data_IF_304305150679
#
_entry.id   IF_304305150679
#
_cell.length_a   1.000
_cell.length_b   1.000
_cell.length_c   1.000
_cell.angle_alpha   90.00
_cell.angle_beta   90.00
_cell.angle_gamma   90.00
#
_symmetry.space_group_name_H-M   'P 1'
#
loop_
_entity.id
_entity.type
_entity.pdbx_description
1 polymer ?
#
# COMPACT_ATOMS: atom_id res chain seq x y z
N UNK A 1 -61.07 33.26 6.94
CA UNK A 1 -61.53 32.29 7.64
C UNK A 1 -60.46 32.39 8.73
N UNK A 2 -60.64 32.56 10.50
CA UNK A 2 -60.14 32.54 11.56
C UNK A 2 -59.22 31.73 11.75
N UNK A 3 -57.98 32.33 12.44
CA UNK A 3 -58.20 33.46 14.32
C UNK A 3 -57.29 31.90 14.93
N UNK A 4 -55.71 33.07 14.95
CA UNK A 4 -54.88 32.89 16.02
C UNK A 4 -55.62 32.01 17.55
N UNK A 5 -54.29 31.67 18.28
CA UNK A 5 -54.26 31.61 19.74
C UNK A 5 -54.28 30.32 20.23
N UNK A 6 -52.78 30.64 21.42
CA UNK A 6 -52.39 30.12 22.81
C UNK A 6 -52.99 28.69 23.39
N UNK A 7 -52.38 28.07 23.80
CA UNK A 7 -51.85 28.22 25.00
C UNK A 7 -51.76 26.55 26.64
N UNK A 8 -50.95 26.31 26.43
CA UNK A 8 -50.31 26.12 27.95
C UNK A 8 -51.24 25.58 28.83
N UNK A 9 -50.93 24.23 30.05
CA UNK A 9 -50.79 23.52 31.07
C UNK A 9 -51.60 22.57 30.93
N UNK A 10 -50.76 21.28 31.33
CA UNK A 10 -50.40 20.70 32.71
C UNK A 10 -51.80 20.14 33.09
N UNK A 11 -51.45 18.73 33.59
CA UNK A 11 -52.48 18.11 34.72
C UNK A 11 -51.11 16.76 34.78
N UNK A 12 -50.89 16.93 35.96
CA UNK A 12 -50.00 15.22 36.41
C UNK A 12 -50.77 14.13 36.88
N UNK A 13 -50.30 12.55 36.68
CA UNK A 13 -51.15 11.66 37.56
C UNK A 13 -49.76 10.86 37.89
N UNK A 14 -49.33 11.16 39.12
CA UNK A 14 -48.28 10.27 39.60
C UNK A 14 -49.46 9.25 40.52
N UNK A 15 -48.71 8.09 40.27
CA UNK A 15 -49.58 6.77 41.20
C UNK A 15 -48.19 6.12 41.23
N UNK A 16 -47.78 5.78 42.44
CA UNK A 16 -46.52 5.25 42.70
C UNK A 16 -46.99 3.58 42.55
N UNK A 17 -46.39 2.29 42.31
CA UNK A 17 -46.01 1.26 42.53
C UNK A 17 -44.97 1.07 42.62
N UNK A 18 -44.36 0.61 43.71
CA UNK A 18 -43.18 0.27 43.81
C UNK A 18 -42.52 -0.95 43.71
N UNK A 19 -41.52 -1.42 42.99
CA UNK A 19 -41.31 -2.83 42.17
C UNK A 19 -39.71 -2.38 42.22
N UNK A 20 -38.79 -2.74 42.94
CA UNK A 20 -36.95 -2.39 42.76
C UNK A 20 -36.84 -3.13 41.51
N UNK A 21 -36.40 -3.07 40.80
CA UNK A 21 -35.19 -3.28 39.58
C UNK A 21 -34.22 -2.47 39.15
N UNK A 22 -33.43 -3.19 39.49
CA UNK A 22 -31.82 -2.54 39.59
C UNK A 22 -31.46 -1.29 38.60
N UNK A 23 -30.72 -0.61 38.10
CA UNK A 23 -29.91 0.68 37.51
C UNK A 23 -28.81 -0.61 37.34
N UNK A 24 -28.94 -1.00 35.88
CA UNK A 24 -28.09 -0.88 35.42
C UNK A 24 -27.13 -0.38 34.74
N UNK A 25 -26.10 0.22 35.78
CA UNK A 25 -25.03 0.92 35.23
C UNK A 25 -24.43 0.54 34.23
N UNK A 26 -24.60 0.79 33.38
CA UNK A 26 -24.37 0.43 31.84
C UNK A 26 -22.75 0.81 31.89
N UNK A 27 -21.59 0.12 32.39
CA UNK A 27 -20.32 0.72 32.50
C UNK A 27 -19.71 0.93 31.24
N UNK A 28 -19.84 2.07 30.69
CA UNK A 28 -18.64 2.17 29.65
C UNK A 28 -17.94 1.47 29.36
N UNK A 29 -17.77 0.75 28.32
CA UNK A 29 -16.34 -0.04 27.78
C UNK A 29 -15.34 0.67 27.95
N UNK A 30 -14.05 0.71 28.80
CA UNK A 30 -12.87 0.61 28.33
C UNK A 30 -12.96 1.57 27.42
N UNK A 31 -12.54 2.48 27.14
CA UNK A 31 -11.94 3.32 25.68
C UNK A 31 -10.30 2.13 25.41
N UNK A 32 -10.27 1.37 23.94
CA UNK A 32 -9.45 0.55 23.88
C UNK A 32 -8.19 0.92 23.99
N UNK A 33 -7.05 0.26 24.81
CA UNK A 33 -5.74 0.95 25.33
C UNK A 33 -5.25 1.03 24.10
N UNK A 34 -4.13 1.97 23.77
CA UNK A 34 -3.60 1.86 23.16
C UNK A 34 -2.73 0.84 22.84
N UNK A 35 -2.59 0.36 21.27
CA UNK A 35 -2.50 -0.57 20.82
C UNK A 35 -0.47 -0.37 20.85
N UNK A 36 -0.22 -0.87 21.62
CA UNK A 36 1.89 -0.70 22.00
C UNK A 36 2.25 -0.87 20.95
N UNK A 37 3.03 0.24 20.37
CA UNK A 37 4.04 0.61 18.83
C UNK A 37 4.67 -0.77 18.71
N UNK A 38 4.06 -1.66 17.60
CA UNK A 38 4.83 -2.68 17.34
C UNK A 38 6.04 -2.07 17.11
N UNK A 39 7.29 -2.92 17.13
CA UNK A 39 8.39 -2.68 16.94
C UNK A 39 9.43 -3.96 15.92
N UNK A 40 9.81 -3.44 14.55
CA UNK A 40 10.22 -3.66 14.18
C UNK A 40 12.19 -3.86 13.98
N UNK A 41 12.57 -5.08 14.73
CA UNK A 41 13.94 -5.02 15.14
C UNK A 41 14.69 -4.89 13.85
N UNK A 42 14.30 -6.08 13.03
CA UNK A 42 15.24 -6.30 12.43
C UNK A 42 15.22 -5.13 10.80
N UNK A 43 14.15 -4.50 10.85
CA UNK A 43 13.98 -3.55 9.44
C UNK A 43 15.10 -2.70 10.81
N UNK A 44 14.48 -1.92 11.54
CA UNK A 44 15.47 -1.57 12.22
C UNK A 44 17.04 -1.22 11.89
N UNK A 45 17.82 -2.73 12.31
CA UNK A 45 19.30 -3.05 11.71
C UNK A 45 19.15 -2.54 10.61
N UNK A 46 18.53 -2.79 9.62
CA UNK A 46 18.66 -2.69 8.00
C UNK A 46 18.86 -1.67 7.77
N UNK A 47 17.67 -0.22 8.78
CA UNK A 47 17.80 1.32 8.57
C UNK A 47 19.05 1.59 9.01
N UNK A 48 19.69 1.00 10.27
CA UNK A 48 20.94 1.54 10.52
C UNK A 48 22.30 1.44 9.37
N UNK A 49 22.20 0.33 8.59
CA UNK A 49 23.23 0.21 7.50
C UNK A 49 23.34 1.43 6.26
N UNK A 50 21.69 1.47 6.37
CA UNK A 50 21.42 2.78 5.02
C UNK A 50 21.89 3.71 5.64
N UNK A 51 21.56 4.63 7.05
CA UNK A 51 22.20 5.47 7.50
C UNK A 51 23.85 6.45 6.82
N UNK A 52 24.45 4.67 7.45
CA UNK A 52 26.24 4.23 7.29
C UNK A 52 26.36 5.20 5.68
N UNK A 53 25.68 4.81 4.70
CA UNK A 53 25.52 4.48 3.05
C UNK A 53 25.39 5.39 2.66
N UNK A 54 24.26 6.14 3.10
CA UNK A 54 23.74 7.14 2.30
C UNK A 54 23.52 8.95 2.94
N UNK A 55 23.21 9.28 2.16
CA UNK A 55 23.01 11.14 3.04
C UNK A 55 22.00 10.91 3.92
N UNK A 56 21.49 12.02 4.28
CA UNK A 56 20.54 12.24 5.56
C UNK A 56 19.55 12.11 5.17
N UNK A 57 19.06 13.10 4.04
CA UNK A 57 18.05 13.50 3.70
C UNK A 57 17.54 12.00 2.42
N UNK A 58 18.41 10.62 2.29
CA UNK A 58 18.30 9.81 1.35
C UNK A 58 18.17 8.58 2.25
N UNK A 59 18.34 9.18 3.74
CA UNK A 59 18.09 7.91 4.60
C UNK A 59 16.95 7.84 5.21
N UNK A 60 16.53 9.50 5.02
CA UNK A 60 15.22 10.60 6.02
C UNK A 60 14.13 9.55 4.76
N UNK A 61 14.23 9.61 3.80
CA UNK A 61 13.05 9.00 2.62
C UNK A 61 12.81 8.06 2.58
N UNK A 62 13.69 7.16 3.32
CA UNK A 62 13.31 5.69 2.90
C UNK A 62 12.75 5.22 4.43
N UNK A 63 13.72 5.73 5.44
CA UNK A 63 13.45 5.26 6.71
C UNK A 63 11.75 6.02 7.40
N UNK A 64 11.32 7.09 6.70
CA UNK A 64 9.88 7.46 6.98
C UNK A 64 9.15 6.73 6.50
N UNK A 65 9.08 6.75 5.24
CA UNK A 65 8.33 5.77 4.29
C UNK A 65 8.11 4.36 4.98
N UNK A 66 9.16 3.68 5.43
CA UNK A 66 8.73 2.55 6.17
C UNK A 66 7.97 3.03 7.41
N UNK A 67 8.69 3.88 8.22
CA UNK A 67 7.81 3.96 9.57
C UNK A 67 6.57 4.51 9.45
N UNK A 68 6.09 5.19 7.92
CA UNK A 68 4.61 5.60 7.69
C UNK A 68 3.57 4.49 7.84
N UNK A 69 4.00 3.13 7.50
CA UNK A 69 3.12 2.41 7.37
C UNK A 69 3.52 0.95 8.26
N UNK A 70 2.50 0.54 9.30
CA UNK A 70 2.63 -0.33 10.11
C UNK A 70 2.81 -1.72 9.13
N UNK A 71 1.85 -1.61 8.14
CA UNK A 71 1.62 -3.01 7.77
C UNK A 71 3.19 -2.98 6.48
N UNK A 72 3.30 -1.82 6.01
CA UNK A 72 4.99 -2.25 5.32
C UNK A 72 6.25 -2.75 6.52
N UNK A 73 6.04 -2.09 7.33
CA UNK A 73 7.43 -2.36 8.29
C UNK A 73 7.37 -3.79 8.68
N UNK A 74 6.27 -4.15 9.32
CA UNK A 74 5.89 -5.52 9.17
C UNK A 74 6.28 -6.74 8.29
N UNK A 75 5.37 -6.01 6.84
CA UNK A 75 6.03 -7.07 5.88
C UNK A 75 8.05 -7.08 5.74
N UNK A 76 8.26 -5.65 5.68
CA UNK A 76 9.88 -5.83 5.44
C UNK A 76 10.54 -6.71 6.62
N UNK A 77 10.04 -6.68 7.92
CA UNK A 77 10.71 -7.26 8.93
C UNK A 77 10.82 -8.72 8.99
N UNK A 78 9.41 -9.53 8.26
CA UNK A 78 9.22 -10.84 7.39
C UNK A 78 10.24 -11.04 6.60
N UNK A 79 10.26 -10.12 5.53
CA UNK A 79 11.31 -10.40 4.73
C UNK A 79 12.70 -10.83 5.07
N UNK A 80 13.39 -9.33 5.87
CA UNK A 80 14.41 -9.33 6.46
C UNK A 80 14.90 -11.22 7.32
N UNK A 81 13.53 -10.99 8.26
CA UNK A 81 14.05 -12.26 8.79
C UNK A 81 14.29 -13.87 8.00
N UNK A 82 13.86 -13.65 6.94
CA UNK A 82 13.74 -14.70 5.72
C UNK A 82 14.18 -14.66 4.85
N UNK A 83 15.72 -13.69 5.17
CA UNK A 83 16.93 -14.06 4.37
C UNK A 83 16.43 -12.90 2.79
N UNK A 84 15.41 -12.71 2.33
CA UNK A 84 14.82 -12.02 1.35
C UNK A 84 15.08 -10.64 0.59
N UNK A 85 15.34 -9.60 2.41
CA UNK A 85 15.99 -8.49 2.50
C UNK A 85 17.23 -8.55 3.03
N UNK A 86 18.22 -8.20 2.62
CA UNK A 86 19.22 -8.19 3.42
C UNK A 86 20.18 -6.45 3.23
N UNK A 87 19.91 -6.18 1.94
CA UNK A 87 20.65 -4.29 2.13
C UNK A 87 19.14 -3.95 1.78
N UNK A 88 19.21 -2.75 2.04
CA UNK A 88 18.60 -1.17 1.22
C UNK A 88 19.96 -0.04 0.47
N UNK A 89 20.33 -0.11 -0.41
CA UNK A 89 21.10 0.56 -1.09
C UNK A 89 20.48 1.81 -1.69
N UNK A 90 20.99 3.03 -1.22
CA UNK A 90 20.68 3.92 -2.16
C UNK A 90 22.18 4.14 -3.45
N UNK A 91 22.11 3.88 -4.38
CA UNK A 91 23.81 3.61 -5.41
C UNK A 91 23.53 4.17 -6.72
N UNK A 92 24.66 5.29 -7.13
CA UNK A 92 24.36 5.66 -8.42
C UNK A 92 25.18 5.03 -9.56
N UNK A 93 25.26 4.02 -9.03
CA UNK A 93 26.58 2.61 -9.85
C UNK A 93 25.63 1.74 -11.15
N UNK A 94 24.11 1.76 -10.94
CA UNK A 94 23.57 0.92 -11.23
C UNK A 94 23.22 1.68 -13.18
N UNK A 95 22.78 2.87 -13.12
CA UNK A 95 22.73 3.48 -14.51
C UNK A 95 23.67 3.25 -15.72
N UNK A 96 24.86 2.53 -15.53
CA UNK A 96 25.83 2.23 -16.18
C UNK A 96 25.88 0.81 -16.72
N UNK A 97 24.40 -0.35 -16.00
CA UNK A 97 24.40 -1.16 -16.97
C UNK A 97 23.09 -1.16 -17.42
N UNK A 98 22.99 -0.20 -18.22
CA UNK A 98 22.04 0.56 -19.54
C UNK A 98 20.54 0.01 -19.02
N UNK A 99 20.30 0.21 -17.77
CA UNK A 99 19.09 0.11 -17.39
C UNK A 99 18.23 1.42 -16.73
N UNK A 100 16.95 1.42 -17.84
CA UNK A 100 16.02 2.86 -17.18
C UNK A 100 15.52 2.84 -15.60
N UNK A 101 15.33 1.74 -14.87
CA UNK A 101 14.72 1.71 -13.68
C UNK A 101 15.84 2.08 -12.76
N UNK A 102 14.65 3.22 -12.18
CA UNK A 102 14.98 4.00 -10.81
C UNK A 102 15.18 3.09 -9.57
N UNK A 103 14.31 1.81 -9.31
CA UNK A 103 14.88 1.02 -8.34
C UNK A 103 14.38 -0.16 -8.84
N UNK A 104 15.67 -1.15 -8.48
CA UNK A 104 15.76 -2.72 -8.65
C UNK A 104 16.33 -3.54 -7.22
N UNK A 105 15.75 -5.00 -7.92
CA UNK A 105 16.40 -5.92 -6.83
C UNK A 105 17.24 -6.39 -7.62
N UNK A 106 18.52 -7.03 -6.64
CA UNK A 106 19.58 -8.03 -7.27
C UNK A 106 19.44 -9.14 -6.01
N UNK A 107 18.90 -10.35 -6.17
CA UNK A 107 19.18 -11.26 -5.07
C UNK A 107 17.82 -10.23 -4.11
N UNK A 108 18.64 -10.91 -2.76
CA UNK A 108 18.13 -9.71 -1.59
C UNK A 108 18.34 -8.25 -1.22
N UNK A 109 19.17 -7.66 -2.10
CA UNK A 109 19.52 -6.36 -1.58
C UNK A 109 18.96 -5.22 -2.81
N UNK A 110 18.45 -4.68 -2.35
CA UNK A 110 17.67 -3.61 -2.84
C UNK A 110 18.47 -2.34 -3.02
N UNK A 111 18.14 -1.75 -4.56
CA UNK A 111 18.79 -0.75 -5.19
C UNK A 111 18.36 0.18 -5.45
N UNK A 112 18.42 1.64 -4.81
CA UNK A 112 17.20 2.90 -5.52
C UNK A 112 18.42 3.98 -5.98
N UNK A 113 18.22 4.52 -6.70
CA UNK A 113 18.96 5.71 -7.69
C UNK A 113 18.47 6.91 -6.29
N UNK A 114 19.52 7.86 -6.51
CA UNK A 114 19.42 8.52 -5.72
C UNK A 114 18.13 9.58 -6.71
N UNK A 115 18.18 9.83 -7.75
CA UNK A 115 16.96 10.67 -8.73
C UNK A 115 15.56 9.56 -8.28
N UNK A 116 15.85 8.25 -8.43
CA UNK A 116 14.50 7.47 -7.82
C UNK A 116 13.71 8.52 -6.61
N UNK A 117 14.62 8.35 -5.93
CA UNK A 117 14.27 8.54 -4.39
C UNK A 117 13.89 9.75 -4.15
N UNK A 118 14.57 10.87 -4.99
CA UNK A 118 14.35 12.09 -4.82
C UNK A 118 12.41 12.30 -5.48
N UNK A 119 12.96 11.37 -6.73
CA UNK A 119 11.28 11.67 -7.40
C UNK A 119 10.02 10.91 -6.97
N UNK A 120 10.20 10.09 -5.38
CA UNK A 120 8.93 9.85 -4.96
C UNK A 120 8.44 10.43 -3.52
N UNK A 121 8.88 11.97 -3.68
CA UNK A 121 8.67 12.87 -2.87
C UNK A 121 6.66 13.08 -3.00
N UNK A 122 6.48 13.34 -1.68
CA UNK A 122 4.43 13.54 -1.98
C UNK A 122 4.79 14.42 -2.98
N UNK A 123 4.01 14.55 -4.09
CA UNK A 123 3.74 15.51 -5.02
C UNK A 123 2.51 15.63 -5.36
N UNK A 124 1.98 17.26 -5.96
CA UNK A 124 0.39 17.08 -6.35
C UNK A 124 0.73 17.31 -7.47
N UNK A 125 -0.28 16.41 -8.18
CA UNK A 125 -0.36 16.15 -9.99
C UNK A 125 -1.71 16.56 -9.95
N UNK A 126 -2.56 16.24 -9.28
CA UNK A 126 -4.33 17.19 -9.51
C UNK A 126 -4.36 18.22 -8.98
N UNK A 127 -4.95 19.40 -9.84
CA UNK A 127 -4.91 20.51 -10.33
C UNK A 127 -6.21 20.88 -8.68
N UNK A 128 -7.28 19.55 -8.32
CA UNK A 128 -8.07 20.05 -7.50
C UNK A 128 -7.93 19.70 -6.16
N UNK A 129 -8.24 20.58 -5.37
CA UNK A 129 -7.32 20.84 -3.95
C UNK A 129 -8.66 21.06 -2.85
N UNK A 130 -8.82 19.76 -1.66
CA UNK A 130 -10.11 20.11 -0.81
C UNK A 130 -9.12 20.08 0.50
N UNK A 131 -9.91 21.26 1.40
CA UNK A 131 -9.65 20.88 2.81
C UNK A 131 -9.67 19.22 3.11
N UNK A 132 -8.01 19.20 3.97
CA UNK A 132 -8.34 17.61 4.39
C UNK A 132 -7.63 16.48 3.87
N UNK A 133 -7.23 16.98 2.14
CA UNK A 133 -6.81 16.06 1.44
C UNK A 133 -5.36 15.62 1.92
N UNK A 134 -5.24 14.16 1.60
CA UNK A 134 -4.18 13.92 2.30
C UNK A 134 -3.22 13.23 0.62
N UNK A 135 -2.01 13.55 1.14
CA UNK A 135 -0.85 13.05 -0.26
C UNK A 135 -0.32 11.67 -0.09
N UNK A 136 -0.51 11.17 -1.06
CA UNK A 136 0.28 9.62 -1.43
C UNK A 136 1.39 9.75 -0.72
N UNK A 137 2.32 8.82 -0.55
CA UNK A 137 3.74 8.07 -0.19
C UNK A 137 3.85 7.46 -0.76
N UNK A 138 4.56 7.72 -1.96
CA UNK A 138 4.93 7.40 -3.42
C UNK A 138 6.01 6.26 -2.54
N UNK A 139 7.11 6.68 -1.99
CA UNK A 139 8.04 5.54 -1.60
C UNK A 139 7.27 4.68 -0.88
N UNK A 140 6.04 4.44 0.00
CA UNK A 140 5.61 3.84 0.68
C UNK A 140 4.56 2.83 -0.40
N UNK A 141 4.47 3.37 -1.29
CA UNK A 141 3.77 2.46 -2.34
C UNK A 141 5.22 1.75 -3.08
N UNK A 142 5.80 2.20 -3.36
CA UNK A 142 7.15 1.43 -4.63
C UNK A 142 7.81 0.66 -3.39
N UNK A 143 8.01 0.81 -2.04
CA UNK A 143 8.12 -0.30 -1.32
C UNK A 143 7.54 -1.62 -1.06
N UNK A 144 6.04 -1.09 -0.81
CA UNK A 144 5.49 -2.41 -0.27
C UNK A 144 5.24 -2.80 -1.72
N UNK A 145 5.22 -2.46 -3.47
CA UNK A 145 5.40 -3.23 -4.59
C UNK A 145 6.91 -4.15 -4.58
N UNK A 146 7.95 -3.82 -4.37
CA UNK A 146 9.05 -4.02 -4.54
C UNK A 146 8.83 -5.42 -3.16
N UNK A 147 8.67 -5.42 -1.77
CA UNK A 147 7.94 -6.45 -0.71
C UNK A 147 7.29 -7.45 -1.41
N UNK A 148 5.99 -7.13 -2.42
CA UNK A 148 5.06 -8.25 -2.94
C UNK A 148 6.13 -8.79 -3.45
N UNK A 149 6.43 -7.93 -4.43
CA UNK A 149 7.78 -9.20 -5.26
C UNK A 149 8.84 -10.00 -4.88
N UNK A 150 9.13 -9.78 -3.79
CA UNK A 150 10.22 -10.42 -2.91
C UNK A 150 9.54 -12.09 -2.49
N UNK A 151 8.29 -11.49 -2.01
CA UNK A 151 7.79 -12.70 -1.34
C UNK A 151 6.92 -14.09 -2.66
N UNK A 152 7.61 -13.17 -3.89
CA UNK A 152 6.93 -14.12 -4.62
C UNK A 152 8.21 -14.70 -5.71
N UNK A 153 8.92 -14.52 -5.43
CA UNK A 153 10.89 -14.60 -6.05
C UNK A 153 10.56 -16.36 -5.91
N UNK A 154 9.72 -17.09 -5.42
CA UNK A 154 9.85 -18.82 -5.52
C UNK A 154 8.90 -19.13 -6.19
N UNK A 155 8.05 -18.22 -6.32
CA UNK A 155 6.57 -18.69 -7.24
C UNK A 155 6.90 -18.48 -8.66
N UNK A 156 7.96 -17.42 -8.86
CA UNK A 156 8.70 -17.38 -10.01
C UNK A 156 9.82 -18.38 -10.63
N UNK A 157 10.58 -18.63 -9.55
CA UNK A 157 11.35 -19.80 -9.93
C UNK A 157 10.82 -21.10 -9.94
N UNK A 158 10.04 -21.39 -9.17
CA UNK A 158 9.22 -22.99 -9.82
C UNK A 158 8.88 -23.14 -10.92
N UNK A 159 7.83 -21.68 -11.81
CA UNK A 159 7.33 -21.41 -12.97
C UNK A 159 8.54 -21.54 -13.88
N UNK A 160 9.51 -20.95 -14.15
CA UNK A 160 10.71 -20.72 -14.75
C UNK A 160 11.56 -22.47 -14.44
N UNK A 161 11.75 -22.77 -13.67
CA UNK A 161 11.89 -24.76 -13.37
C UNK A 161 11.01 -25.33 -14.24
N UNK A 162 9.42 -24.97 -14.20
CA UNK A 162 8.04 -25.76 -14.93
C UNK A 162 8.35 -25.72 -16.51
N UNK A 163 8.49 -23.85 -16.93
CA UNK A 163 8.84 -24.08 -18.32
C UNK A 163 9.99 -24.54 -18.61
N UNK A 164 10.99 -24.65 -18.41
CA UNK A 164 12.58 -25.16 -18.90
C UNK A 164 11.55 -26.97 -18.68
N UNK A 165 11.02 -27.55 -18.35
CA UNK A 165 10.92 -28.62 -18.08
C UNK A 165 10.12 -29.27 -19.09
N UNK A 166 8.94 -28.34 -19.71
CA UNK A 166 8.02 -28.28 -20.49
C UNK A 166 8.51 -28.33 -22.22
N UNK A 167 7.25 -29.57 -22.61
CA UNK A 167 7.74 -29.80 -24.11
C UNK A 167 6.86 -28.30 -24.96
N UNK A 168 6.29 -27.13 -24.04
CA UNK A 168 5.81 -26.48 -24.75
C UNK A 168 6.11 -25.42 -25.87
N UNK A 169 5.49 -25.07 -26.55
CA UNK A 169 6.04 -23.99 -27.50
C UNK A 169 6.63 -23.08 -27.29
N UNK A 170 7.66 -22.37 -27.52
CA UNK A 170 8.39 -20.99 -27.35
C UNK A 170 7.78 -19.93 -26.94
N UNK A 171 6.39 -19.53 -27.77
CA UNK A 171 5.57 -18.71 -27.75
C UNK A 171 4.85 -18.78 -26.56
N UNK A 172 4.33 -20.56 -26.61
CA UNK A 172 3.31 -20.84 -25.46
C UNK A 172 4.52 -20.62 -23.61
N UNK A 173 5.21 -20.56 -23.39
CA UNK A 173 6.49 -20.52 -22.77
C UNK A 173 6.75 -18.82 -22.27
N UNK A 174 6.59 -18.23 -23.42
CA UNK A 174 6.43 -16.67 -23.35
C UNK A 174 5.40 -16.49 -22.78
N UNK A 175 4.04 -16.94 -23.34
CA UNK A 175 2.53 -16.88 -22.82
C UNK A 175 2.55 -16.49 -21.36
N UNK A 176 3.07 -17.79 -21.05
CA UNK A 176 2.94 -18.33 -18.97
C UNK A 176 3.71 -17.33 -18.73
N UNK A 177 4.77 -16.63 -18.84
CA UNK A 177 6.26 -16.19 -18.22
C UNK A 177 5.35 -14.91 -17.85
N UNK A 178 4.65 -14.22 -19.17
CA UNK A 178 4.41 -12.86 -19.64
C UNK A 178 3.12 -12.69 -17.99
N UNK A 179 2.14 -13.91 -18.31
CA UNK A 179 1.08 -14.07 -17.66
C UNK A 179 1.30 -14.15 -16.41
N UNK A 180 2.30 -14.95 -15.66
CA UNK A 180 2.73 -15.19 -14.39
C UNK A 180 3.17 -13.50 -13.87
N UNK A 181 4.27 -13.11 -14.48
CA UNK A 181 4.63 -12.06 -14.18
C UNK A 181 3.88 -11.18 -13.98
N UNK A 182 2.72 -10.47 -14.87
CA UNK A 182 2.35 -9.59 -14.72
C UNK A 182 1.09 -9.85 -13.74
N UNK A 183 0.03 -11.27 -13.70
CA UNK A 183 -0.43 -11.66 -12.24
C UNK A 183 0.28 -10.73 -10.88
N UNK A 184 1.52 -11.31 -10.70
CA UNK A 184 2.41 -11.08 -9.22
C UNK A 184 2.74 -9.55 -9.32
N UNK A 185 2.54 -8.60 -10.55
CA UNK A 185 2.90 -7.57 -10.78
C UNK A 185 1.68 -6.70 -10.24
N UNK A 186 0.91 -7.11 -10.74
CA UNK A 186 -0.96 -6.61 -10.18
C UNK A 186 -1.03 -7.04 -8.57
N UNK A 187 -0.58 -7.98 -8.09
CA UNK A 187 -0.84 -8.16 -7.03
C UNK A 187 -0.07 -6.78 -6.01
N UNK A 188 1.43 -6.70 -6.65
CA UNK A 188 2.75 -5.76 -6.32
C UNK A 188 1.41 -4.21 -6.02
N UNK A 189 0.54 -3.78 -7.14
CA UNK A 189 0.08 -2.41 -7.35
C UNK A 189 -1.18 -2.79 -5.78
N UNK A 190 -1.74 -3.63 -5.72
CA UNK A 190 -2.76 -3.79 -4.73
C UNK A 190 -2.12 -3.78 -3.42
N UNK A 191 -0.85 -4.32 -2.91
CA UNK A 191 -0.07 -4.64 -2.24
C UNK A 191 0.84 -2.48 -1.60
N UNK A 192 1.60 -2.17 -2.98
CA UNK A 192 1.57 -0.66 -2.40
C UNK A 192 0.77 0.06 -2.27
N UNK A 193 -0.62 -0.30 -3.49
CA UNK A 193 -1.89 1.05 -3.03
C UNK A 193 -2.19 0.63 -1.33
N UNK A 194 -2.50 -0.31 -0.92
CA UNK A 194 -2.78 -0.90 0.59
C UNK A 194 -1.87 -0.27 1.52
N UNK A 195 -0.54 -0.58 1.32
CA UNK A 195 0.51 -0.06 2.19
C UNK A 195 -0.13 1.86 2.10
N UNK A 196 0.19 2.73 1.24
CA UNK A 196 -0.41 3.70 0.76
C UNK A 196 -1.38 4.24 1.82
N UNK A 197 -2.59 3.55 1.84
CA UNK A 197 -3.90 4.03 2.57
C UNK A 197 -3.78 3.39 3.98
N UNK A 198 -2.86 2.52 4.43
CA UNK A 198 -2.35 2.19 5.55
C UNK A 198 -1.34 3.38 6.03
N UNK A 199 -0.53 4.15 5.67
CA UNK A 199 0.19 4.97 5.98
C UNK A 199 -0.46 6.57 5.97
N UNK A 200 -1.92 7.17 5.15
CA UNK A 200 -2.41 7.60 5.37
C UNK A 200 -3.31 7.52 6.31
N UNK A 201 -3.59 6.32 6.80
CA UNK A 201 -4.75 6.34 8.30
C UNK A 201 -3.78 6.94 9.44
N UNK A 202 -2.50 6.54 9.09
CA UNK A 202 -1.34 6.93 10.77
C UNK A 202 -1.41 8.59 10.08
N UNK A 203 -1.11 9.00 8.91
CA UNK A 203 -1.04 10.79 8.80
C UNK A 203 -2.28 11.37 9.17
N UNK A 204 -3.50 10.33 9.03
CA UNK A 204 -4.99 11.23 9.51
C UNK A 204 -5.16 10.89 11.07
N UNK A 205 -4.57 11.19 11.92
CA UNK A 205 -4.18 10.68 13.37
C UNK A 205 -5.05 9.46 13.93
N UNK A 206 -4.43 8.43 12.98
CA UNK A 206 -4.87 6.66 13.05
C UNK A 206 -6.06 6.62 12.56
N UNK A 207 -7.14 7.66 12.51
CA UNK A 207 -8.41 7.72 12.19
C UNK A 207 -8.34 6.70 10.53
N UNK A 208 -9.65 6.25 10.23
CA UNK A 208 -9.95 5.58 8.90
C UNK A 208 -10.09 6.71 7.44
N UNK A 209 -8.96 6.77 6.46
CA UNK A 209 -9.02 7.45 5.72
C UNK A 209 -10.62 6.99 4.54
N UNK A 210 -11.33 8.08 4.50
CA UNK A 210 -12.83 8.22 3.79
C UNK A 210 -12.53 7.68 1.77
N UNK A 211 -13.69 7.49 1.21
CA UNK A 211 -13.64 7.53 -0.09
C UNK A 211 -12.98 9.23 -0.23
N UNK A 212 -13.43 9.77 0.08
CA UNK A 212 -13.24 11.15 0.09
C UNK A 212 -12.19 11.89 -0.09
N UNK A 213 -11.12 11.03 0.61
CA UNK A 213 -9.94 11.19 0.90
C UNK A 213 -8.55 10.64 -0.01
N UNK A 214 -9.62 9.11 -0.28
CA UNK A 214 -8.54 7.87 -1.17
C UNK A 214 -8.98 8.35 -2.62
N UNK A 215 -9.98 9.32 -3.13
CA UNK A 215 -9.71 9.60 -4.66
C UNK A 215 -8.84 10.89 -4.66
N UNK A 216 -8.46 11.93 -4.49
CA UNK A 216 -7.55 12.62 -4.23
C UNK A 216 -6.23 12.17 -3.70
N UNK A 217 -5.92 11.28 -3.16
CA UNK A 217 -5.11 10.30 -2.82
C UNK A 217 -4.29 9.60 -4.33
N UNK A 218 -5.16 8.35 -5.10
CA UNK A 218 -5.08 8.26 -6.01
C UNK A 218 -5.15 9.24 -7.16
N UNK A 219 -5.95 10.01 -7.48
CA UNK A 219 -4.89 11.04 -8.42
C UNK A 219 -4.02 12.23 -8.38
N UNK A 220 -3.17 11.94 -6.98
CA UNK A 220 -2.27 12.46 -7.12
C UNK A 220 -0.65 11.21 -6.90
N UNK A 221 -1.25 10.13 -6.83
CA UNK A 221 -0.49 8.76 -6.70
C UNK A 221 0.65 9.48 -8.02
N UNK A 222 1.79 8.55 -7.89
CA UNK A 222 3.19 8.64 -8.96
C UNK A 222 2.46 7.45 -9.49
N UNK A 223 1.75 5.78 -9.37
CA UNK A 223 1.70 5.14 -9.85
C UNK A 223 0.34 4.86 -10.73
N UNK A 224 -0.68 5.97 -10.11
CA UNK A 224 -1.96 5.91 -10.26
C UNK A 224 -2.10 5.16 -11.44
N UNK A 225 -1.85 5.01 -12.31
CA UNK A 225 -1.98 4.79 -14.16
C UNK A 225 -3.02 3.11 -14.22
N UNK A 226 -2.31 2.39 -13.76
CA UNK A 226 -2.62 0.96 -13.73
C UNK A 226 -4.34 1.00 -13.04
N UNK A 227 -4.37 1.61 -11.54
CA UNK A 227 -5.09 1.23 -10.86
C UNK A 227 -6.58 1.81 -11.44
N UNK A 228 -6.41 3.34 -11.91
CA UNK A 228 -7.44 4.44 -12.44
C UNK A 228 -8.03 3.31 -13.54
N UNK A 229 -6.85 2.77 -14.72
CA UNK A 229 -7.35 1.53 -16.08
C UNK A 229 -8.30 0.86 -15.28
N UNK A 230 -7.93 -0.28 -14.18
CA UNK A 230 -8.32 -1.12 -13.33
C UNK A 230 -9.82 -0.72 -13.07
N UNK A 231 -9.47 0.28 -12.48
CA UNK A 231 -11.44 0.80 -11.41
C UNK A 231 -12.27 1.05 -13.05
N UNK A 232 -11.75 1.61 -14.02
CA UNK A 232 -12.69 1.92 -15.31
C UNK A 232 -12.81 0.59 -16.28
N UNK A 233 -12.07 -0.62 -16.09
CA UNK A 233 -12.47 -1.30 -16.78
C UNK A 233 -13.45 -2.26 -16.69
N UNK A 234 -14.07 -3.09 -17.43
CA UNK A 234 -14.93 -4.35 -17.61
C UNK A 234 -14.66 -5.78 -17.78
N UNK A 235 -14.63 -6.66 -16.45
CA UNK A 235 -14.88 -5.77 -15.50
C UNK A 235 -14.32 -5.30 -15.00
N UNK A 236 -14.83 -4.19 -13.60
CA UNK A 236 -13.67 -3.30 -13.07
C UNK A 236 -13.52 -3.63 -11.53
N UNK A 237 -11.73 -3.33 -11.73
CA UNK A 237 -11.82 -3.38 -9.85
C UNK A 237 -12.69 -3.04 -8.93
N UNK A 238 -12.89 -3.69 -8.06
CA UNK A 238 -14.20 -2.78 -7.59
C UNK A 238 -13.56 -2.09 -6.35
N UNK A 239 -14.26 -1.17 -5.93
CA UNK A 239 -13.52 -0.17 -4.80
C UNK A 239 -14.78 -0.34 -3.96
N UNK A 240 -14.50 -1.09 -2.96
CA UNK A 240 -15.48 -1.58 -2.16
C UNK A 240 -15.33 -1.26 -0.76
N UNK A 241 -13.72 -1.01 -0.49
CA UNK A 241 -13.37 -0.25 0.80
C UNK A 241 -12.70 0.87 0.13
N UNK A 242 -11.59 1.45 0.93
CA UNK A 242 -10.42 2.19 0.60
C UNK A 242 -9.33 1.61 0.17
N UNK A 243 -9.27 0.30 0.48
CA UNK A 243 -8.27 -1.11 0.20
C UNK A 243 -8.70 -1.84 -1.18
N UNK A 244 -7.46 -2.34 -1.66
CA UNK A 244 -8.39 -3.62 -2.52
C UNK A 244 -7.91 -4.71 -2.06
N UNK A 245 -8.60 -5.91 -2.29
CA UNK A 245 -8.56 -7.17 -1.72
C UNK A 245 -7.98 -7.83 -2.93
N UNK A 246 -6.82 -8.84 -1.99
CA UNK A 246 -6.28 -9.80 -2.88
C UNK A 246 -7.02 -11.17 -3.29
N UNK A 247 -8.62 -10.95 -4.05
CA UNK A 247 -9.04 -11.81 -4.78
C UNK A 247 -8.49 -11.66 -6.02
N UNK A 248 -8.86 -13.32 -7.11
CA UNK A 248 -8.52 -13.36 -8.38
C UNK A 248 -9.38 -12.59 -9.13
N UNK A 249 -10.47 -11.70 -8.74
CA UNK A 249 -11.25 -11.07 -10.52
C UNK A 249 -10.53 -9.22 -9.67
N UNK A 250 -9.76 -9.03 -8.26
CA UNK A 250 -8.96 -7.69 -8.32
C UNK A 250 -7.86 -7.96 -9.32
N UNK A 251 -7.11 -8.84 -8.82
CA UNK A 251 -5.67 -9.08 -9.58
C UNK A 251 -5.76 -9.47 -11.14
N UNK A 252 -7.02 -10.19 -11.95
CA UNK A 252 -7.26 -10.26 -12.96
C UNK A 252 -7.62 -8.98 -13.65
N UNK A 253 -8.67 -7.68 -13.34
CA UNK A 253 -8.78 -6.78 -13.51
C UNK A 253 -7.52 -5.78 -13.61
N UNK A 254 -6.59 -5.81 -12.38
CA UNK A 254 -5.31 -5.22 -12.89
C UNK A 254 -4.57 -5.98 -13.62
N UNK A 255 -4.31 -6.87 -13.94
CA UNK A 255 -3.25 -7.74 -14.88
C UNK A 255 -3.84 -7.46 -16.24
N UNK A 256 -4.98 -7.15 -16.22
CA UNK A 256 -5.17 -6.82 -17.93
C UNK A 256 -5.17 -5.49 -17.83
N UNK A 257 -5.29 -4.37 -17.11
CA UNK A 257 -4.94 -2.54 -17.17
C UNK A 257 -3.70 -2.49 -17.41
N UNK A 258 -2.73 -3.28 -16.88
CA UNK A 258 -1.18 -3.15 -16.79
C UNK A 258 -0.54 -3.97 -18.07
N UNK A 259 -1.46 -4.96 -18.53
CA UNK A 259 -0.99 -5.13 -20.16
C UNK A 259 -0.83 -4.28 -21.03
N UNK A 260 -1.65 -3.04 -20.89
CA UNK A 260 -2.16 -1.85 -21.84
C UNK A 260 -0.97 -0.18 -21.06
N UNK A 261 -0.26 -0.41 -20.09
CA UNK A 261 0.08 0.55 -18.84
C UNK A 261 1.47 0.17 -19.37
N UNK A 262 2.54 1.54 -19.47
CA UNK A 262 3.58 1.75 -19.52
C UNK A 262 3.98 1.02 -18.14
N UNK A 263 5.29 0.87 -18.48
CA UNK A 263 6.50 0.00 -17.52
C UNK A 263 6.89 1.17 -16.04
N UNK A 264 6.93 0.78 -15.19
CA UNK A 264 7.37 1.46 -14.19
C UNK A 264 8.43 1.75 -13.96
N UNK A 265 8.85 2.45 -13.05
CA UNK A 265 10.56 3.08 -12.52
C UNK A 265 10.79 1.93 -11.42
N UNK A 266 10.38 0.69 -11.57
CA UNK A 266 10.66 -0.06 -10.56
C UNK A 266 10.91 -1.38 -11.61
N UNK A 267 12.32 -2.14 -11.34
CA UNK A 267 12.55 -3.35 -12.48
C UNK A 267 12.27 -4.76 -11.30
N UNK A 268 11.25 -4.94 -11.66
CA UNK A 268 10.29 -6.37 -10.43
C UNK A 268 10.97 -7.55 -10.34
N UNK A 269 12.18 -7.76 -11.22
CA UNK A 269 12.51 -9.26 -11.60
C UNK A 269 14.11 -8.87 -10.57
N UNK A 270 14.60 -9.60 -9.83
CA UNK A 270 15.41 -10.25 -9.51
C UNK A 270 16.63 -10.05 -10.54
N UNK A 271 17.66 -9.56 -10.62
CA UNK A 271 18.29 -8.84 -11.63
C UNK A 271 19.84 -10.14 -10.85
N UNK A 272 19.58 -10.99 -9.75
CA UNK A 272 20.56 -11.80 -9.25
C UNK A 272 21.19 -12.61 -10.89
N UNK A 273 22.65 -12.42 -11.28
CA UNK A 273 23.81 -13.43 -11.79
C UNK A 273 24.17 -14.27 -11.36
#
# INVERSE_FOLDING_TARGET
>A
MNVFTRGLLVAAAVASIGGASAADAAAAEPAPTPAAQAVYPAVERLLGELRTRSTPDQYAAVARAIHASPALAGQLNELVDAGLLTRIAVDSGEPALGRTSGALRNGSVWILTPAFVESQAPRRLSHVVHDGDILPDNMVFALGYMAWRAKHDADVSREAAALRASDDSADEKKRRWIELNTRIDAGGFIQGWNDTVDAAAVQHDGRPVGITQIVPMLMNLRYRGPLIKAIQATPPLRVTATTFPFDDASIDALALALKGSSVIDIEPLSAAR
#
